data_IF_420285307411
#
_entry.id   IF_420285307411
#
_cell.length_a   1.000
_cell.length_b   1.000
_cell.length_c   1.000
_cell.angle_alpha   90.00
_cell.angle_beta   90.00
_cell.angle_gamma   90.00
#
_symmetry.space_group_name_H-M   'P 1'
#
loop_
_entity.id
_entity.type
_entity.pdbx_description
1 polymer ?
#
# COMPACT_ATOMS: atom_id res chain seq x y z
N UNK A 1 -3.98 -4.22 -18.54
CA UNK A 1 -2.72 -4.51 -17.29
C UNK A 1 -3.04 -4.30 -15.71
N UNK A 2 -2.41 -4.68 -14.94
CA UNK A 2 -2.40 -4.57 -13.52
C UNK A 2 -0.77 -3.50 -12.72
N UNK A 3 -1.39 -2.80 -11.69
CA UNK A 3 -0.43 -2.07 -11.16
C UNK A 3 -0.79 -2.91 -9.63
N UNK A 4 0.91 -3.52 -9.08
CA UNK A 4 0.70 -4.20 -7.91
C UNK A 4 1.27 -2.75 -6.78
N UNK A 5 0.20 -2.40 -6.30
CA UNK A 5 -0.16 -1.24 -5.68
C UNK A 5 0.92 -1.28 -4.15
N UNK A 6 1.62 -2.29 -3.75
CA UNK A 6 1.90 -3.00 -2.79
C UNK A 6 2.62 -3.78 -2.91
N UNK A 7 4.29 -3.44 -2.42
CA UNK A 7 5.28 -5.13 -2.13
C UNK A 7 6.19 -4.75 -1.86
N UNK A 8 7.31 -5.98 -1.74
CA UNK A 8 8.65 -5.06 -0.63
C UNK A 8 9.66 -5.91 -1.55
N UNK A 9 9.94 -5.71 -2.55
CA UNK A 9 11.08 -6.06 -3.39
C UNK A 9 12.37 -5.53 -2.84
N UNK A 10 12.74 -5.11 -2.19
CA UNK A 10 13.72 -4.90 -0.82
C UNK A 10 14.17 -5.77 0.09
N UNK A 11 13.03 -6.79 0.45
CA UNK A 11 13.01 -7.96 0.91
C UNK A 11 14.24 -8.73 0.60
N UNK A 12 15.27 -9.74 2.12
CA UNK A 12 16.44 -10.36 1.49
C UNK A 12 15.95 -11.77 0.85
N UNK A 13 14.64 -12.27 1.31
CA UNK A 13 14.02 -13.26 0.72
C UNK A 13 13.63 -12.78 -0.80
N UNK A 14 13.93 -11.60 -1.92
CA UNK A 14 14.06 -11.53 -3.04
C UNK A 14 15.33 -11.37 -3.40
N UNK A 15 16.10 -11.36 -3.36
CA UNK A 15 17.51 -10.54 -3.32
C UNK A 15 18.12 -11.39 -4.78
N UNK A 16 17.84 -12.58 -4.70
CA UNK A 16 18.59 -13.82 -5.52
C UNK A 16 18.12 -14.17 -6.71
N UNK A 17 16.68 -13.73 -6.87
CA UNK A 17 15.62 -14.10 -8.11
C UNK A 17 15.18 -13.20 -8.92
N UNK A 18 15.25 -11.45 -8.39
CA UNK A 18 14.20 -10.36 -8.34
C UNK A 18 14.29 -10.12 -9.71
N UNK A 19 15.40 -10.34 -10.79
CA UNK A 19 15.53 -10.40 -11.84
C UNK A 19 13.77 -11.05 -12.54
N UNK A 20 13.93 -12.55 -12.25
CA UNK A 20 12.69 -13.07 -12.46
C UNK A 20 11.49 -13.43 -12.12
N UNK A 21 11.29 -12.57 -10.83
CA UNK A 21 10.28 -12.03 -10.36
C UNK A 21 9.61 -11.30 -11.08
N UNK A 22 10.53 -10.05 -11.26
CA UNK A 22 9.86 -9.13 -12.25
C UNK A 22 9.55 -9.40 -13.75
N UNK A 23 10.09 -10.41 -14.39
CA UNK A 23 9.77 -10.92 -15.58
C UNK A 23 8.53 -11.70 -15.71
N UNK A 24 8.29 -12.53 -14.18
CA UNK A 24 7.23 -13.01 -13.78
C UNK A 24 5.55 -12.24 -14.03
N UNK A 25 5.97 -10.94 -13.03
CA UNK A 25 5.24 -10.21 -12.96
C UNK A 25 4.54 -9.58 -14.18
N UNK A 26 5.12 -8.76 -15.31
CA UNK A 26 5.51 -8.47 -16.59
C UNK A 26 4.69 -9.78 -17.30
N UNK A 27 4.86 -10.77 -17.31
CA UNK A 27 4.53 -12.15 -17.96
C UNK A 27 3.26 -12.49 -17.86
N UNK A 28 2.75 -12.21 -16.51
CA UNK A 28 1.62 -11.75 -15.57
C UNK A 28 0.17 -10.87 -16.31
N UNK A 29 1.06 -9.50 -16.94
CA UNK A 29 -0.14 -8.68 -16.92
C UNK A 29 0.63 -7.44 -15.89
N UNK A 30 1.23 -7.52 -15.07
CA UNK A 30 1.57 -6.56 -13.81
C UNK A 30 2.44 -5.68 -14.59
N UNK A 31 2.27 -4.50 -15.10
CA UNK A 31 3.28 -3.76 -15.62
C UNK A 31 3.85 -2.45 -15.10
N UNK A 32 3.57 -2.09 -13.95
CA UNK A 32 4.22 -1.42 -12.87
C UNK A 32 4.09 -1.96 -11.29
N UNK A 33 4.77 -1.83 -10.74
CA UNK A 33 4.91 -2.14 -8.80
C UNK A 33 5.23 -0.87 -7.82
N UNK A 34 4.76 -1.04 -6.91
CA UNK A 34 5.31 -0.20 -6.19
C UNK A 34 5.88 -0.45 -4.94
N UNK A 35 7.39 -0.26 -4.50
CA UNK A 35 7.93 -1.46 -3.61
C UNK A 35 7.82 -0.04 -2.22
N UNK A 36 7.57 -0.67 -1.15
CA UNK A 36 7.35 0.03 0.26
C UNK A 36 8.15 0.14 1.00
N UNK A 37 8.51 1.26 1.53
CA UNK A 37 9.64 1.49 2.53
C UNK A 37 9.07 1.17 3.62
N UNK A 38 9.77 0.55 5.16
CA UNK A 38 9.35 0.20 6.47
C UNK A 38 10.67 0.71 7.16
N UNK A 39 11.97 1.73 6.43
CA UNK A 39 12.45 2.29 7.27
C UNK A 39 12.73 3.19 6.44
N UNK A 40 13.10 4.75 7.20
CA UNK A 40 13.57 5.56 6.26
C UNK A 40 15.04 5.94 5.90
N UNK A 41 15.82 5.55 6.66
CA UNK A 41 17.24 5.00 6.71
C UNK A 41 17.49 3.69 5.11
N UNK A 42 16.87 3.13 4.95
CA UNK A 42 16.62 1.89 4.03
C UNK A 42 16.45 2.64 2.26
N UNK A 43 15.74 4.14 2.85
CA UNK A 43 15.35 4.33 1.05
C UNK A 43 16.51 4.07 0.40
N UNK A 44 17.80 4.27 0.05
CA UNK A 44 19.31 4.33 -0.81
C UNK A 44 19.00 2.69 -1.29
N UNK A 45 18.69 1.53 -0.33
CA UNK A 45 18.11 0.55 -1.18
C UNK A 45 17.04 -0.13 -1.92
N UNK A 46 15.97 0.63 -1.62
CA UNK A 46 14.93 1.14 -2.71
C UNK A 46 15.28 1.85 -3.89
N UNK A 47 15.36 3.01 -3.36
CA UNK A 47 16.40 3.64 -5.00
C UNK A 47 17.22 2.55 -5.90
N UNK A 48 17.61 1.89 -5.32
CA UNK A 48 18.73 1.36 -6.30
C UNK A 48 17.69 0.29 -6.58
N UNK A 49 16.70 -0.34 -6.53
CA UNK A 49 15.69 -1.07 -6.78
C UNK A 49 14.88 -0.31 -8.09
N UNK A 50 14.51 0.86 -7.93
CA UNK A 50 14.04 2.01 -8.89
C UNK A 50 14.76 2.02 -9.91
N UNK A 51 16.17 2.02 -9.60
CA UNK A 51 16.84 2.24 -11.05
C UNK A 51 17.40 0.76 -11.53
N UNK A 52 17.10 0.13 -11.18
CA UNK A 52 17.59 -1.01 -12.12
C UNK A 52 16.09 -1.33 -12.94
N UNK A 53 14.86 -1.05 -12.32
CA UNK A 53 13.51 -1.81 -12.86
C UNK A 53 12.80 -0.69 -13.29
N UNK A 54 12.95 0.00 -14.29
CA UNK A 54 12.26 1.28 -14.70
C UNK A 54 10.72 0.61 -14.67
N UNK A 55 9.77 -0.07 -14.31
CA UNK A 55 8.58 -0.43 -14.18
C UNK A 55 8.30 -0.22 -12.45
N UNK A 56 8.97 -0.25 -11.76
CA UNK A 56 9.19 -0.43 -9.93
C UNK A 56 9.66 1.79 -9.92
N UNK A 57 8.13 2.10 -8.92
CA UNK A 57 8.55 2.77 -7.98
C UNK A 57 8.43 2.54 -6.87
N UNK A 58 8.55 3.77 -5.43
CA UNK A 58 8.71 3.36 -4.24
C UNK A 58 8.24 4.15 -3.27
N UNK A 59 7.92 4.22 -2.28
CA UNK A 59 7.42 4.84 -0.93
C UNK A 59 8.58 5.36 -0.71
N UNK A 60 8.55 6.80 0.85
CA UNK A 60 9.26 6.56 1.59
C UNK A 60 9.03 7.32 3.20
N UNK A 61 9.14 6.14 4.31
CA UNK A 61 8.32 6.02 5.23
C UNK A 61 8.71 4.59 6.55
N UNK A 62 8.50 4.95 7.72
CA UNK A 62 8.65 4.34 8.31
C UNK A 62 7.55 3.20 8.76
N UNK A 63 7.63 2.27 8.85
CA UNK A 63 6.72 1.24 9.47
C UNK A 63 6.25 1.22 10.98
N UNK A 64 5.09 1.18 11.54
CA UNK A 64 4.98 0.74 12.71
C UNK A 64 5.18 0.28 14.05
N UNK A 65 5.92 -0.99 13.13
CA UNK A 65 6.96 -2.00 14.01
C UNK A 65 8.25 -1.73 14.62
N UNK A 66 8.90 -0.30 13.57
CA UNK A 66 9.77 -0.26 13.65
C UNK A 66 10.03 1.67 13.71
N UNK A 67 8.68 2.26 14.27
CA UNK A 67 8.70 3.32 14.83
C UNK A 67 9.29 3.94 15.85
N UNK A 68 9.83 3.12 16.61
CA UNK A 68 11.09 3.58 17.76
C UNK A 68 12.44 3.82 17.29
N UNK A 69 12.51 3.05 16.23
CA UNK A 69 14.03 3.42 15.51
C UNK A 69 13.85 4.83 14.87
N UNK A 70 13.05 5.29 14.44
CA UNK A 70 13.29 6.56 13.95
C UNK A 70 11.97 7.95 14.35
N UNK A 71 12.24 7.98 16.01
CA UNK A 71 11.24 9.01 16.42
C UNK A 71 11.81 10.62 15.84
N UNK A 72 13.36 10.37 15.54
CA UNK A 72 14.05 11.88 14.97
C UNK A 72 13.67 12.22 13.82
N UNK A 73 13.18 11.38 12.81
CA UNK A 73 12.78 11.89 11.53
C UNK A 73 11.04 12.26 11.32
N UNK A 74 11.69 13.82 10.74
CA UNK A 74 10.70 14.46 10.63
C UNK A 74 10.09 14.74 9.83
N UNK A 75 8.76 15.69 9.50
CA UNK A 75 7.96 15.37 8.63
C UNK A 75 8.61 16.24 7.55
N UNK A 76 9.63 17.16 8.32
CA UNK A 76 10.25 18.38 6.68
C UNK A 76 11.32 17.38 5.80
N UNK A 77 11.82 16.20 7.13
CA UNK A 77 13.28 15.54 6.31
C UNK A 77 12.18 14.09 5.45
N UNK A 78 10.82 14.13 5.76
CA UNK A 78 10.04 12.97 4.79
C UNK A 78 9.64 13.80 3.29
N UNK A 79 9.39 15.25 3.50
CA UNK A 79 9.10 16.12 2.06
C UNK A 79 10.37 16.27 1.68
N UNK A 80 11.30 15.96 2.23
CA UNK A 80 12.81 16.58 1.54
C UNK A 80 13.00 15.41 0.12
N UNK A 81 13.12 14.22 1.45
CA UNK A 81 13.45 12.90 0.83
C UNK A 81 12.38 13.08 -0.26
N UNK A 82 10.97 12.87 -0.34
CA UNK A 82 9.86 12.69 -1.19
C UNK A 82 10.10 13.52 -2.44
N UNK A 83 10.56 14.60 -2.27
CA UNK A 83 11.07 15.34 -3.27
C UNK A 83 12.39 15.06 -4.08
N UNK A 84 13.32 14.29 -3.64
CA UNK A 84 14.35 14.15 -4.16
C UNK A 84 14.51 13.25 -5.24
N UNK A 85 13.53 12.32 -5.00
CA UNK A 85 13.87 11.48 -6.65
C UNK A 85 12.09 11.03 -7.49
N UNK A 86 12.45 10.81 -8.55
CA UNK A 86 11.15 10.90 -9.67
C UNK A 86 10.07 9.50 -9.01
N UNK A 87 11.40 8.63 -8.62
CA UNK A 87 10.58 7.06 -8.77
C UNK A 87 10.20 7.21 -7.10
N UNK A 88 10.12 8.32 -5.79
CA UNK A 88 9.69 8.05 -4.84
C UNK A 88 7.82 9.06 -5.09
N UNK A 89 6.76 8.42 -5.39
CA UNK A 89 5.57 8.29 -5.54
C UNK A 89 4.49 7.98 -4.22
N UNK A 90 5.34 7.77 -3.29
CA UNK A 90 4.25 7.74 -2.16
C UNK A 90 5.08 8.08 -0.70
N UNK A 91 4.44 8.31 0.49
CA UNK A 91 4.95 8.58 1.94
C UNK A 91 4.10 7.20 2.46
N UNK A 92 5.46 6.98 3.23
CA UNK A 92 4.73 5.48 3.84
C UNK A 92 5.53 4.43 3.75
N UNK A 93 5.44 3.03 4.10
CA UNK A 93 4.49 2.62 4.88
C UNK A 93 4.87 3.52 6.15
N UNK A 94 2.93 3.57 6.87
CA UNK A 94 3.29 4.18 8.17
C UNK A 94 1.64 4.21 8.67
N UNK A 95 1.73 4.43 10.00
CA UNK A 95 0.19 3.53 10.39
C UNK A 95 0.54 3.01 11.96
N UNK A 96 -0.61 2.18 11.99
CA UNK A 96 -0.81 1.85 13.91
C UNK A 96 -0.72 -0.12 13.48
N UNK A 97 -0.15 -0.43 14.31
CA UNK A 97 -0.35 -2.15 14.52
C UNK A 97 -0.53 -2.35 15.88
N UNK A 98 -1.62 -2.61 16.43
CA UNK A 98 -1.33 -3.24 18.08
C UNK A 98 -1.59 -4.44 17.63
N UNK A 99 -1.36 -5.74 16.72
CA UNK A 99 -1.86 -7.11 16.92
C UNK A 99 -0.42 -7.48 17.82
N UNK A 100 0.76 -6.63 17.33
CA UNK A 100 2.28 -7.05 17.54
C UNK A 100 2.61 -6.05 19.17
N UNK A 101 2.56 -6.22 20.21
CA UNK A 101 2.65 -5.44 21.28
C UNK A 101 4.04 -5.51 20.98
N UNK A 102 4.93 -5.17 19.94
CA UNK A 102 6.55 -4.45 19.63
C UNK A 102 6.52 -3.10 19.96
N UNK A 103 5.86 -2.83 19.89
CA UNK A 103 5.77 -1.02 20.06
C UNK A 103 5.05 -0.64 21.14
N UNK A 104 5.45 0.66 21.20
CA UNK A 104 4.60 1.54 22.12
C UNK A 104 3.79 2.15 21.17
N UNK A 105 1.73 2.15 21.12
CA UNK A 105 1.21 3.04 20.72
C UNK A 105 1.38 4.74 20.45
N UNK A 106 2.00 5.05 21.23
CA UNK A 106 2.26 6.44 20.99
C UNK A 106 3.92 7.00 20.13
N UNK A 107 4.73 5.84 20.25
CA UNK A 107 5.65 5.69 19.12
C UNK A 107 4.97 5.65 17.69
N UNK A 108 4.00 4.87 17.24
CA UNK A 108 3.48 4.43 16.16
C UNK A 108 2.98 5.92 15.68
N UNK A 109 1.79 6.50 17.08
CA UNK A 109 0.96 7.43 16.74
C UNK A 109 1.53 8.77 16.47
N UNK A 110 3.04 8.91 16.87
CA UNK A 110 4.08 10.14 16.89
C UNK A 110 4.84 10.25 15.24
N UNK A 111 4.86 8.92 14.42
CA UNK A 111 5.61 8.09 13.27
C UNK A 111 4.26 8.86 12.48
N UNK A 112 2.83 8.06 12.42
CA UNK A 112 1.72 8.54 11.54
C UNK A 112 1.58 9.63 11.07
N UNK A 113 2.07 10.70 12.31
CA UNK A 113 1.48 12.37 12.35
C UNK A 113 2.47 12.82 11.34
N UNK A 114 3.64 12.60 11.66
CA UNK A 114 4.51 13.20 10.78
C UNK A 114 4.40 12.98 9.32
N UNK A 115 4.18 11.70 9.27
CA UNK A 115 3.98 11.30 7.59
C UNK A 115 2.99 11.52 7.34
N UNK A 116 1.39 11.72 8.07
CA UNK A 116 0.29 12.35 7.28
C UNK A 116 0.58 14.11 6.93
N UNK A 117 1.84 14.99 7.83
CA UNK A 117 1.99 15.93 7.50
C UNK A 117 2.71 16.20 5.97
N UNK A 118 3.37 14.77 5.80
CA UNK A 118 4.20 15.00 4.69
C UNK A 118 3.71 14.62 3.43
N UNK A 119 2.61 13.98 3.90
CA UNK A 119 2.05 13.47 2.30
C UNK A 119 0.75 14.72 2.13
N UNK A 120 0.27 15.82 3.29
CA UNK A 120 -0.27 16.82 3.54
C UNK A 120 0.38 17.91 2.15
N UNK A 121 1.71 18.08 2.93
CA UNK A 121 2.67 18.87 1.94
C UNK A 121 3.09 18.39 0.43
N UNK A 122 3.45 17.35 -0.01
CA UNK A 122 3.86 16.64 -0.82
C UNK A 122 2.86 16.62 -1.69
N UNK A 123 1.35 16.26 -1.31
CA UNK A 123 0.59 15.49 -2.24
C UNK A 123 0.23 14.37 -2.56
N UNK A 124 1.35 13.70 -2.30
CA UNK A 124 1.92 12.11 -2.14
C UNK A 124 0.93 11.81 -1.71
N UNK A 125 0.52 10.38 -2.22
CA UNK A 125 -0.72 9.59 -1.26
C UNK A 125 0.72 8.81 0.10
N UNK A 126 -0.37 9.04 1.30
CA UNK A 126 -0.11 7.79 2.17
C UNK A 126 -0.29 6.66 2.35
N UNK A 127 0.55 5.73 2.28
CA UNK A 127 0.32 4.40 2.28
C UNK A 127 0.13 3.80 3.77
N UNK A 128 -1.06 3.39 4.47
CA UNK A 128 -1.50 3.70 5.96
C UNK A 128 -1.58 2.13 6.03
N UNK A 129 -0.65 1.89 6.92
CA UNK A 129 -0.71 -0.01 7.43
C UNK A 129 -1.93 0.10 8.72
N UNK A 130 -2.91 -0.92 9.10
CA UNK A 130 -3.97 -0.64 9.96
C UNK A 130 -4.14 -1.90 10.60
N UNK A 131 -3.66 -2.05 11.67
CA UNK A 131 -4.16 -3.40 12.11
C UNK A 131 -4.18 -3.90 13.99
N UNK A 132 -5.36 -4.50 14.10
CA UNK A 132 -6.14 -4.09 15.29
C UNK A 132 -6.25 -2.35 15.97
N UNK A 133 -6.46 -2.00 14.70
CA UNK A 133 -6.19 -0.23 15.54
C UNK A 133 -7.49 0.57 14.79
N UNK A 134 -8.53 -0.17 14.45
CA UNK A 134 -9.60 0.46 13.82
C UNK A 134 -9.92 1.98 14.28
N UNK A 135 -10.51 1.60 15.66
CA UNK A 135 -11.20 3.21 16.04
C UNK A 135 -10.09 4.38 15.87
N UNK A 136 -8.82 4.07 16.59
CA UNK A 136 -7.82 4.50 16.84
C UNK A 136 -7.21 5.36 15.26
N UNK A 137 -7.49 4.62 14.34
CA UNK A 137 -7.21 5.34 12.61
C UNK A 137 -8.38 5.79 12.30
N UNK A 138 -9.11 5.33 12.77
CA UNK A 138 -10.21 6.35 12.01
C UNK A 138 -10.40 7.51 12.79
N UNK A 139 -9.98 7.82 14.19
CA UNK A 139 -10.29 8.68 14.66
C UNK A 139 -9.16 10.06 14.14
N UNK A 140 -7.92 9.28 14.23
CA UNK A 140 -6.78 10.26 13.46
C UNK A 140 -7.43 10.94 12.11
N UNK A 141 -7.79 9.73 10.87
CA UNK A 141 -7.96 9.92 10.09
C UNK A 141 -8.46 11.51 10.12
N UNK A 142 -9.99 11.35 10.75
CA UNK A 142 -11.14 12.49 10.32
C UNK A 142 -10.37 13.77 10.92
N UNK A 143 -9.23 13.39 12.16
CA UNK A 143 -9.21 14.57 13.22
C UNK A 143 -7.84 15.73 11.95
N UNK A 144 -7.16 14.72 11.53
CA UNK A 144 -6.42 15.31 10.35
C UNK A 144 -6.56 15.74 9.07
N UNK A 145 -7.55 15.20 8.51
CA UNK A 145 -8.55 15.54 7.15
C UNK A 145 -9.14 16.32 7.68
N UNK A 146 -9.29 17.13 8.36
CA UNK A 146 -10.35 18.33 9.54
C UNK A 146 -9.16 19.15 9.13
N UNK A 147 -7.98 19.25 9.24
CA UNK A 147 -6.63 20.31 9.21
C UNK A 147 -6.98 20.92 8.11
N UNK A 148 -6.73 19.66 6.47
CA UNK A 148 -6.73 19.80 5.48
C UNK A 148 -6.48 18.68 5.04
N UNK A 149 -6.80 18.48 3.90
CA UNK A 149 -6.93 17.02 2.99
C UNK A 149 -5.16 16.52 2.46
N UNK A 150 -5.61 15.38 2.66
CA UNK A 150 -4.30 14.60 1.63
C UNK A 150 -4.65 13.25 1.44
N UNK A 151 -4.40 12.78 0.16
CA UNK A 151 -4.37 11.62 -0.27
C UNK A 151 -3.38 10.14 0.37
N UNK A 152 -4.37 9.04 0.88
CA UNK A 152 -4.14 8.56 1.43
C UNK A 152 -4.51 6.87 0.96
N UNK A 153 -3.81 5.63 1.21
CA UNK A 153 -4.52 4.47 0.73
C UNK A 153 -4.38 3.38 2.36
N UNK A 154 -5.74 2.89 2.37
CA UNK A 154 -5.26 1.99 3.47
C UNK A 154 -5.07 0.63 2.77
N UNK A 155 -4.24 0.45 2.56
CA UNK A 155 -3.54 -0.85 2.24
C UNK A 155 -3.89 -2.48 2.98
N UNK A 156 -3.68 -3.17 2.29
CA UNK A 156 -4.02 -4.73 2.71
C UNK A 156 -5.16 -4.57 3.73
N UNK A 157 -6.53 -3.99 2.97
CA UNK A 157 -7.55 -3.87 4.00
C UNK A 157 -7.79 -5.03 4.41
N UNK A 158 -8.08 -4.90 5.77
CA UNK A 158 -8.26 -6.38 6.72
C UNK A 158 -9.01 -5.76 8.29
N UNK A 159 -9.42 -4.41 7.75
CA UNK A 159 -10.04 -4.16 8.84
C UNK A 159 -11.98 -4.16 8.97
N UNK A 160 -12.49 -3.63 10.03
CA UNK A 160 -13.68 -3.58 9.94
C UNK A 160 -14.39 -2.73 8.91
N UNK A 161 -15.71 -2.52 8.68
CA UNK A 161 -16.46 -1.70 7.91
C UNK A 161 -16.64 -0.55 7.95
N UNK A 162 -16.38 0.02 9.21
CA UNK A 162 -16.96 1.30 9.88
C UNK A 162 -15.34 1.99 9.18
N UNK A 163 -13.89 1.46 9.34
CA UNK A 163 -12.84 2.02 9.15
C UNK A 163 -12.70 2.24 7.17
N UNK A 164 -13.57 1.12 6.59
CA UNK A 164 -13.23 1.65 5.14
C UNK A 164 -14.08 2.59 4.67
N UNK A 165 -15.57 2.64 5.21
CA UNK A 165 -16.54 3.87 5.13
C UNK A 165 -15.81 5.43 5.04
N UNK A 166 -15.25 5.40 6.70
CA UNK A 166 -14.59 6.42 7.07
C UNK A 166 -12.96 6.75 5.86
N UNK A 167 -12.71 6.38 5.47
CA UNK A 167 -11.66 6.13 4.43
C UNK A 167 -12.05 6.34 3.59
N UNK A 168 -13.09 5.64 2.55
CA UNK A 168 -13.81 6.16 1.38
C UNK A 168 -14.34 7.50 1.60
N UNK A 169 -15.06 7.97 2.73
CA UNK A 169 -15.90 9.39 2.37
C UNK A 169 -14.71 10.48 2.92
N UNK A 170 -13.36 10.29 3.62
CA UNK A 170 -12.34 11.21 3.61
C UNK A 170 -11.97 11.08 2.09
N UNK A 171 -12.04 10.43 0.97
CA UNK A 171 -11.16 10.44 -0.01
C UNK A 171 -10.23 9.53 -0.46
N UNK A 172 -9.86 8.78 0.32
CA UNK A 172 -9.04 7.67 0.23
C UNK A 172 -9.14 6.17 -0.16
N UNK A 173 -8.71 5.80 -0.89
CA UNK A 173 -8.52 4.22 -1.53
C UNK A 173 -8.50 3.39 -0.50
N UNK A 174 -9.01 2.00 -0.98
CA UNK A 174 -9.29 0.94 -0.27
C UNK A 174 -8.39 -0.21 -1.63
N UNK A 175 -7.08 -0.50 -0.60
CA UNK A 175 -6.22 -1.54 -1.59
C UNK A 175 -6.27 -3.00 -1.10
N UNK A 176 -6.38 -3.48 -2.03
CA UNK A 176 -6.87 -5.27 -1.59
C UNK A 176 -5.79 -5.96 -1.78
N UNK A 177 -5.68 -7.36 -0.80
CA UNK A 177 -4.47 -8.33 -1.11
C UNK A 177 -4.90 -9.83 -1.71
N UNK A 178 -4.29 -10.49 -1.70
CA UNK A 178 -4.62 -12.10 -1.53
C UNK A 178 -5.57 -12.64 -0.64
N UNK A 179 -5.89 -12.12 0.56
CA UNK A 179 -6.72 -11.99 1.74
C UNK A 179 -8.55 -12.31 1.20
N UNK A 180 -8.66 -11.37 -0.03
CA UNK A 180 -9.74 -11.54 -0.72
C UNK A 180 -9.27 -13.14 -1.21
N UNK A 181 -9.18 -13.69 -1.88
CA UNK A 181 -8.84 -15.18 -2.22
C UNK A 181 -9.21 -16.01 -1.12
N UNK A 182 -9.11 -16.01 0.33
CA UNK A 182 -9.26 -17.13 1.53
C UNK A 182 -10.32 -16.99 1.47
N UNK A 183 -10.85 -18.76 1.49
CA UNK A 183 -12.00 -19.16 2.01
C UNK A 183 -12.72 -18.50 3.28
N UNK A 184 -11.61 -18.02 4.25
CA UNK A 184 -12.85 -17.35 5.54
C UNK A 184 -12.96 -16.06 5.52
N UNK A 185 -12.40 -15.37 4.37
CA UNK A 185 -12.68 -13.71 4.32
C UNK A 185 -13.77 -13.57 3.73
N UNK A 186 -15.13 -13.70 4.04
CA UNK A 186 -16.11 -13.24 3.58
C UNK A 186 -16.71 -11.87 3.85
N UNK A 187 -15.86 -12.08 5.28
CA UNK A 187 -16.13 -10.25 6.01
C UNK A 187 -15.57 -9.10 4.45
N UNK A 188 -14.40 -9.51 4.58
CA UNK A 188 -13.31 -8.38 3.66
C UNK A 188 -13.89 -8.67 2.63
N UNK A 189 -14.86 -9.67 1.53
CA UNK A 189 -15.37 -9.39 0.56
C UNK A 189 -16.42 -8.89 0.37
N UNK A 190 -17.35 -8.51 1.55
CA UNK A 190 -18.73 -8.63 1.79
C UNK A 190 -18.02 -6.85 2.14
N UNK A 191 -17.16 -6.53 2.61
CA UNK A 191 -16.63 -4.70 2.67
C UNK A 191 -16.03 -4.30 1.22
N UNK A 192 -15.59 -4.62 0.41
CA UNK A 192 -15.23 -4.44 -0.72
C UNK A 192 -16.15 -3.99 -1.61
N UNK A 193 -17.21 -5.34 -1.78
CA UNK A 193 -18.50 -5.19 -2.11
C UNK A 193 -18.90 -3.50 -2.23
N UNK A 194 -19.32 -2.84 -1.06
CA UNK A 194 -19.00 -1.68 -0.77
C UNK A 194 -18.13 -0.44 -0.88
N UNK A 195 -17.38 -0.88 -1.33
CA UNK A 195 -16.03 0.47 -1.37
C UNK A 195 -16.36 0.62 -3.44
N UNK A 196 -16.67 1.88 -3.32
CA UNK A 196 -16.76 2.41 -4.74
C UNK A 196 -15.92 2.23 -5.77
N UNK A 197 -16.25 1.65 -7.05
CA UNK A 197 -14.98 1.16 -8.12
C UNK A 197 -14.33 2.40 -8.01
N UNK A 198 -14.18 3.52 -8.16
CA UNK A 198 -13.05 4.24 -8.63
C UNK A 198 -12.32 4.84 -6.69
N UNK A 199 -12.69 4.02 -6.12
CA UNK A 199 -11.33 3.80 -4.44
C UNK A 199 -10.83 2.66 -4.22
N UNK A 200 -10.63 1.59 -5.27
CA UNK A 200 -10.19 0.54 -5.56
C UNK A 200 -9.02 0.47 -6.19
N UNK A 201 -8.28 -0.52 -5.02
CA UNK A 201 -6.98 -1.07 -5.38
C UNK A 201 -6.58 -1.73 -5.17
N UNK A 202 -5.47 -3.03 -5.91
CA UNK A 202 -5.31 -4.41 -5.81
C UNK A 202 -3.78 -4.35 -5.34
N UNK A 203 -3.31 -5.47 -4.55
CA UNK A 203 -1.55 -5.24 -3.99
C UNK A 203 -1.62 -7.24 -3.84
N UNK A 204 -0.53 -7.33 -3.95
CA UNK A 204 -0.18 -8.81 -3.54
C UNK A 204 0.27 -8.29 -1.92
N UNK A 205 1.03 -7.65 -1.10
CA UNK A 205 2.01 -6.90 -0.29
C UNK A 205 2.90 -8.39 0.34
N UNK A 206 3.57 -8.89 -0.79
CA UNK A 206 4.64 -9.91 -0.93
C UNK A 206 6.10 -9.13 -0.50
N UNK A 207 6.55 -10.36 0.16
CA UNK A 207 6.52 -11.86 0.29
C UNK A 207 5.43 -12.36 0.68
N UNK A 208 4.28 -11.83 1.72
CA UNK A 208 3.33 -12.20 2.36
C UNK A 208 1.99 -12.47 1.71
N UNK A 209 0.80 -13.39 2.46
CA UNK A 209 -0.04 -13.01 1.92
C UNK A 209 -0.60 -13.78 0.77
N UNK A 210 0.41 -14.44 0.52
CA UNK A 210 0.04 -15.58 -1.01
C UNK A 210 -1.25 -15.77 -1.45
N UNK A 211 -2.15 -15.46 -2.66
CA UNK A 211 -3.42 -16.27 -2.73
C UNK A 211 -3.64 -17.79 -2.41
N UNK A 212 -4.88 -17.78 -2.15
CA UNK A 212 -5.26 -18.95 -1.87
C UNK A 212 -4.59 -20.22 -2.80
N UNK A 213 -4.23 -20.13 -4.00
CA UNK A 213 -3.60 -20.64 -5.34
C UNK A 213 -2.26 -21.66 -4.74
N UNK A 214 -1.73 -20.75 -3.94
CA UNK A 214 -0.10 -20.75 -3.53
C UNK A 214 0.07 -20.19 -2.23
N UNK A 215 -1.22 -20.95 -1.30
CA UNK A 215 -1.23 -20.59 0.52
C UNK A 215 0.03 -21.60 1.08
N UNK A 216 0.47 -20.55 1.77
CA UNK A 216 1.70 -21.14 2.65
C UNK A 216 3.27 -21.40 1.84
N UNK A 217 3.19 -20.55 0.36
CA UNK A 217 4.19 -20.28 0.27
C UNK A 217 4.21 -18.49 -0.07
N UNK A 218 5.67 -18.22 -0.36
CA UNK A 218 5.89 -17.10 -0.50
C UNK A 218 5.26 -16.67 -1.60
N UNK A 219 4.45 -15.19 -1.82
CA UNK A 219 4.23 -14.53 -2.71
C UNK A 219 5.01 -13.95 -3.14
N UNK A 220 4.39 -12.85 -4.70
CA UNK A 220 4.86 -12.02 -5.51
C UNK A 220 4.56 -11.40 -6.31
N UNK A 221 4.52 -10.21 -6.57
CA UNK A 221 3.96 -9.37 -7.74
C UNK A 221 2.88 -9.78 -8.77
N UNK A 222 3.53 -11.10 -9.59
CA UNK A 222 2.55 -12.27 -10.62
C UNK A 222 0.82 -12.15 -9.95
N UNK A 223 1.50 -12.50 -8.97
CA UNK A 223 -0.05 -13.21 -7.85
C UNK A 223 -0.79 -12.01 -8.09
N UNK A 224 -1.03 -10.87 -8.16
CA UNK A 224 -1.83 -9.74 -8.03
C UNK A 224 -3.12 -10.15 -8.82
N UNK A 225 -3.04 -10.47 -10.01
CA UNK A 225 -4.06 -11.19 -11.00
C UNK A 225 -5.22 -12.11 -10.56
N UNK A 226 -4.56 -12.50 -9.34
CA UNK A 226 -5.44 -13.33 -8.55
C UNK A 226 -6.60 -12.65 -7.56
N UNK A 227 -5.67 -11.33 -7.07
CA UNK A 227 -6.51 -10.57 -6.45
C UNK A 227 -7.95 -9.89 -7.07
N UNK A 228 -7.32 -9.67 -8.03
CA UNK A 228 -7.74 -8.36 -9.19
C UNK A 228 -8.85 -9.27 -9.72
N UNK A 229 -8.87 -10.44 -10.11
CA UNK A 229 -9.82 -12.04 -10.21
C UNK A 229 -11.06 -11.97 -9.33
N UNK A 230 -10.81 -12.06 -7.83
CA UNK A 230 -11.90 -12.20 -7.25
C UNK A 230 -12.25 -10.81 -6.61
N UNK A 231 -11.65 -10.05 -6.69
CA UNK A 231 -12.22 -8.34 -7.13
C UNK A 231 -13.33 -8.22 -7.93
N UNK A 232 -13.31 -8.74 -9.46
CA UNK A 232 -14.29 -8.14 -10.73
C UNK A 232 -15.43 -9.35 -9.77
N UNK A 233 -15.63 -10.51 -9.18
CA UNK A 233 -16.24 -11.28 -8.80
C UNK A 233 -17.14 -10.38 -8.14
N UNK A 234 -16.63 -9.51 -7.39
CA UNK A 234 -17.43 -8.91 -5.69
C UNK A 234 -18.02 -8.05 -6.36
N UNK A 235 -17.84 -7.53 -7.51
CA UNK A 235 -18.38 -6.08 -8.07
C UNK A 235 -18.98 -6.55 -9.36
N UNK A 236 -19.07 -8.12 -9.75
CA UNK A 236 -20.12 -8.06 -10.63
C UNK A 236 -19.47 -7.94 -12.27
N UNK A 237 -18.38 -7.81 -12.41
CA UNK A 237 -17.59 -6.50 -13.87
C UNK A 237 -17.02 -7.86 -14.26
N UNK A 238 -16.13 -7.70 -15.50
CA UNK A 238 -15.37 -8.85 -16.20
C UNK A 238 -13.80 -8.09 -15.28
N UNK A 239 -12.90 -9.76 -15.34
CA UNK A 239 -11.57 -9.16 -15.20
C UNK A 239 -11.07 -7.68 -15.87
N UNK A 240 -11.15 -7.59 -17.28
CA UNK A 240 -10.43 -6.59 -17.97
C UNK A 240 -10.88 -5.21 -17.75
N UNK A 241 -12.29 -4.83 -17.07
CA UNK A 241 -12.96 -3.82 -16.42
C UNK A 241 -12.19 -3.60 -15.00
N UNK A 242 -11.85 -4.47 -14.28
CA UNK A 242 -11.72 -4.57 -12.88
C UNK A 242 -10.16 -3.68 -13.00
N UNK A 243 -9.38 -4.86 -13.67
CA UNK A 243 -8.12 -4.30 -14.36
C UNK A 243 -7.59 -2.62 -14.83
N UNK A 244 -8.66 -2.37 -15.73
CA UNK A 244 -8.84 -0.82 -16.45
C UNK A 244 -9.10 0.00 -14.91
N UNK A 245 -9.75 -0.54 -14.02
CA UNK A 245 -10.56 0.51 -12.94
C UNK A 245 -8.96 0.54 -12.11
N UNK A 246 -8.86 -0.48 -11.29
CA UNK A 246 -7.84 -0.24 -10.55
C UNK A 246 -6.82 0.15 -10.79
N UNK A 247 -6.22 0.09 -12.34
CA UNK A 247 -4.50 0.87 -12.53
C UNK A 247 -5.02 2.47 -13.43
N UNK A 248 -6.62 3.03 -13.36
CA UNK A 248 -6.86 3.96 -13.50
C UNK A 248 -7.02 4.60 -12.03
N UNK A 249 -7.08 3.57 -11.27
CA UNK A 249 -7.39 4.35 -9.62
C UNK A 249 -5.73 4.31 -9.39
N UNK A 250 -5.16 3.72 -9.92
CA UNK A 250 -3.56 4.17 -9.31
C UNK A 250 -2.77 4.86 -9.55
N UNK A 251 -2.99 5.01 -10.91
CA UNK A 251 -2.84 6.38 -11.36
C UNK A 251 -3.41 8.09 -11.03
N UNK A 252 -4.35 7.71 -10.58
CA UNK A 252 -5.19 9.14 -10.14
C UNK A 252 -4.55 9.00 -8.59
N UNK A 253 -3.84 8.15 -7.83
CA UNK A 253 -4.04 8.23 -6.61
C UNK A 253 -2.19 8.25 -6.41
N UNK A 254 -1.49 7.38 -6.89
CA UNK A 254 0.18 7.80 -7.32
C UNK A 254 0.30 9.12 -8.22
N UNK A 255 -0.27 10.10 -8.30
CA UNK A 255 -0.01 11.08 -9.19
C UNK A 255 1.25 11.49 -10.16
N UNK A 256 2.57 11.02 -9.01
CA UNK A 256 4.13 11.49 -9.60
C UNK A 256 4.24 10.24 -10.67
N UNK A 257 3.64 8.87 -10.33
CA UNK A 257 4.10 7.97 -11.08
C UNK A 257 3.66 7.56 -12.39
N UNK A 258 4.65 7.76 -13.43
CA UNK A 258 4.88 7.66 -14.67
C UNK A 258 4.27 6.89 -15.44
N UNK A 259 2.97 6.38 -16.25
CA UNK A 259 3.09 5.34 -17.21
C UNK A 259 4.09 4.68 -17.96
N UNK A 260 4.82 3.96 -17.54
CA UNK A 260 5.94 3.07 -18.91
C UNK A 260 5.38 1.92 -19.51
#
# INVERSE_FOLDING_TARGET
MLIDTHCHLDFPDFEAERDDIIARAHASGVSQMVTISTRVRRLPELLKITEKYPSVFCSVGTHPNNADEELDISADELVELAESHEKIVAIGEAGLDYFYDTQKPEDQKTGLLRHIEAARRTKLPLVIHSRSADDDMAAILRAESGKGAFPFILHCFSAGLELAKTGVALGGYVSFSGILTFPKSQDIRDIAATVPLDRLLVETDAPYLAPKRWRGKRNEPSYVVNTAEVLAEVHGVSFERIAEITTENAFRCFSKMTRV
#
